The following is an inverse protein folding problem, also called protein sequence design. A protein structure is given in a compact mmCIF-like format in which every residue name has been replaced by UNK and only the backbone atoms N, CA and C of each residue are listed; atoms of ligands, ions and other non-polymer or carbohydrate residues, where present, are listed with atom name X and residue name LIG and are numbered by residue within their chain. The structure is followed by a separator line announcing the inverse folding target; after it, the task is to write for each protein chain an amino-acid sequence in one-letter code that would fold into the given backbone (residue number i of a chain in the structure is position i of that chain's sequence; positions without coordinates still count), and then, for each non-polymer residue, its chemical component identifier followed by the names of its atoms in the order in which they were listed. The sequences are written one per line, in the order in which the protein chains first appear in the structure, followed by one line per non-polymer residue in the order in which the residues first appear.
data_IF_311924437257
#
_entry.id   IF_311924437257
#
_cell.length_a   1.000
_cell.length_b   1.000
_cell.length_c   1.000
_cell.angle_alpha   90.00
_cell.angle_beta   90.00
_cell.angle_gamma   90.00
#
_symmetry.space_group_name_H-M   'P 1'
#
loop_
_entity.id
_entity.type
_entity.pdbx_description
1 polymer ?
#
# COMPACT_ATOMS: atom_id res chain seq x y z
N UNK A 1 -13.05 51.91 4.36
CA UNK A 1 -13.83 50.79 4.39
C UNK A 1 -13.58 49.25 4.25
N UNK A 2 -13.17 48.85 5.26
CA UNK A 2 -12.67 47.29 5.69
C UNK A 2 -14.07 46.43 5.31
N UNK A 3 -14.38 45.45 4.12
CA UNK A 3 -15.35 44.54 4.17
C UNK A 3 -14.89 43.37 5.19
N UNK A 4 -15.14 42.89 6.55
CA UNK A 4 -15.11 41.91 7.01
C UNK A 4 -15.24 40.66 6.35
N UNK A 5 -14.83 39.74 5.30
CA UNK A 5 -15.58 38.45 4.92
C UNK A 5 -15.54 37.70 6.04
N UNK A 6 -17.39 37.89 6.02
CA UNK A 6 -17.98 36.78 6.74
C UNK A 6 -17.64 35.37 6.44
N UNK A 7 -16.71 34.71 7.23
CA UNK A 7 -16.42 33.83 7.46
C UNK A 7 -17.44 32.10 7.55
N UNK A 8 -18.23 32.72 8.53
CA UNK A 8 -19.20 31.88 8.53
C UNK A 8 -20.29 32.15 7.26
N UNK A 9 -20.51 32.80 6.46
CA UNK A 9 -20.82 32.68 5.16
C UNK A 9 -20.36 31.88 4.27
N UNK A 10 -19.10 32.26 4.06
CA UNK A 10 -18.27 31.24 3.05
C UNK A 10 -18.07 29.75 3.81
N UNK A 11 -18.21 29.60 4.92
CA UNK A 11 -18.17 28.14 5.42
C UNK A 11 -19.69 27.40 5.01
N UNK A 12 -20.60 28.01 5.66
CA UNK A 12 -22.00 27.52 4.94
C UNK A 12 -21.59 27.07 3.63
N UNK A 13 -21.86 28.35 2.63
CA UNK A 13 -21.76 28.22 1.32
C UNK A 13 -20.63 26.68 0.87
N UNK A 14 -19.27 26.90 0.99
CA UNK A 14 -18.22 25.39 1.37
C UNK A 14 -19.27 24.05 1.73
N UNK A 15 -19.90 24.11 2.75
CA UNK A 15 -20.73 23.19 3.27
C UNK A 15 -21.97 22.56 2.14
N UNK A 16 -22.69 23.79 1.79
CA UNK A 16 -23.66 23.32 0.73
C UNK A 16 -23.18 22.79 -0.49
N UNK A 17 -22.10 23.15 -1.00
CA UNK A 17 -21.77 22.85 -2.07
C UNK A 17 -20.79 21.45 -2.39
N UNK A 18 -20.20 21.18 -0.99
CA UNK A 18 -19.70 19.58 -0.47
C UNK A 18 -20.61 19.01 -0.48
N UNK A 19 -22.02 19.01 0.29
CA UNK A 19 -23.61 18.23 0.34
C UNK A 19 -23.82 18.28 -1.14
N UNK A 20 -23.70 19.04 -2.37
CA UNK A 20 -24.18 19.31 -3.74
C UNK A 20 -23.45 17.76 -4.21
N UNK A 21 -22.34 18.10 -4.08
CA UNK A 21 -21.46 17.23 -4.63
C UNK A 21 -21.33 15.85 -4.31
N UNK A 22 -22.08 15.42 -3.12
CA UNK A 22 -21.75 14.57 -2.50
C UNK A 22 -23.23 13.81 -3.01
N UNK A 23 -24.31 14.83 -3.01
CA UNK A 23 -25.51 14.21 -3.96
C UNK A 23 -25.61 13.88 -5.06
N UNK A 24 -24.79 14.49 -5.88
CA UNK A 24 -24.29 14.38 -7.80
C UNK A 24 -23.97 13.45 -7.40
N UNK A 25 -22.66 12.73 -6.45
CA UNK A 25 -22.00 11.29 -6.55
C UNK A 25 -21.99 10.40 -5.47
N UNK A 26 -23.30 10.03 -4.91
CA UNK A 26 -23.60 9.47 -4.26
C UNK A 26 -22.48 8.19 -3.88
N UNK A 27 -21.94 8.12 -2.75
CA UNK A 27 -21.23 7.10 -2.37
C UNK A 27 -21.42 5.86 -2.44
N UNK A 28 -20.40 5.11 -3.62
CA UNK A 28 -21.08 3.54 -4.12
C UNK A 28 -21.24 2.68 -3.32
N UNK A 29 -22.38 2.36 -3.66
CA UNK A 29 -23.29 1.44 -2.89
C UNK A 29 -21.89 0.22 -1.70
N UNK A 30 -22.71 0.00 -0.58
CA UNK A 30 -21.54 -0.65 0.51
C UNK A 30 -21.13 -1.62 -0.40
N UNK A 31 -19.85 -2.15 -0.95
CA UNK A 31 -18.83 -3.36 -0.87
C UNK A 31 -19.72 -4.10 -0.73
N UNK A 32 -19.87 -5.02 -1.22
CA UNK A 32 -20.28 -6.66 -0.10
C UNK A 32 -19.40 -6.76 0.46
N UNK A 33 -19.57 -7.52 1.59
CA UNK A 33 -18.25 -7.72 2.69
C UNK A 33 -17.08 -8.76 1.88
N UNK A 34 -16.29 -8.73 2.20
CA UNK A 34 -15.11 -9.25 1.35
C UNK A 34 -15.19 -9.95 2.62
N UNK A 35 -15.38 -11.60 1.87
CA UNK A 35 -14.73 -12.62 2.95
C UNK A 35 -13.34 -12.20 2.87
N UNK A 36 -12.68 -12.41 3.87
CA UNK A 36 -11.39 -12.77 4.14
C UNK A 36 -10.66 -14.34 3.88
N UNK A 37 -10.10 -14.64 2.81
CA UNK A 37 -10.18 -16.53 2.94
C UNK A 37 -8.68 -16.79 4.21
N UNK A 38 -8.92 -17.95 4.04
CA UNK A 38 -8.19 -18.78 5.55
C UNK A 38 -6.94 -18.44 4.91
N UNK A 39 -5.68 -18.51 6.42
CA UNK A 39 -4.41 -18.62 5.78
C UNK A 39 -4.02 -19.96 4.75
N UNK A 40 -2.81 -19.21 4.39
CA UNK A 40 -2.42 -20.22 3.15
C UNK A 40 -2.21 -21.92 4.43
N UNK A 41 -2.46 -22.76 3.71
CA UNK A 41 -2.29 -23.84 4.33
C UNK A 41 -0.74 -24.61 4.37
N UNK A 42 0.26 -24.20 3.73
CA UNK A 42 1.73 -24.55 3.35
C UNK A 42 2.63 -23.39 3.86
N UNK A 43 2.16 -21.79 4.06
CA UNK A 43 2.46 -20.63 4.39
C UNK A 43 2.86 -20.44 5.73
N UNK A 44 3.55 -19.69 6.24
CA UNK A 44 3.26 -18.69 7.72
C UNK A 44 2.03 -18.64 7.75
N UNK A 45 1.36 -18.77 9.01
CA UNK A 45 -0.03 -18.83 9.23
C UNK A 45 -0.28 -17.14 9.20
N UNK A 46 -0.13 -16.38 8.99
CA UNK A 46 -0.94 -15.10 9.15
C UNK A 46 -0.75 -14.92 7.56
N UNK A 47 -0.28 -15.64 6.28
CA UNK A 47 -0.12 -14.92 4.63
C UNK A 47 -1.61 -15.69 4.38
N UNK A 48 -2.20 -14.96 3.88
CA UNK A 48 -3.54 -15.27 2.94
C UNK A 48 -3.63 -14.40 1.56
N UNK A 49 -4.61 -15.34 0.84
CA UNK A 49 -4.11 -14.65 -0.63
C UNK A 49 -5.80 -15.55 -1.62
N UNK A 50 -6.10 -14.12 -2.05
CA UNK A 50 -7.64 -14.27 -2.89
C UNK A 50 -7.25 -13.82 -4.35
N UNK A 51 -7.37 -14.53 -5.55
CA UNK A 51 -7.12 -14.69 -6.55
C UNK A 51 -8.07 -13.49 -7.72
N UNK A 52 -9.15 -12.99 -6.90
CA UNK A 52 -9.95 -11.95 -8.36
C UNK A 52 -10.19 -11.28 -6.98
N UNK A 53 -9.73 -10.13 -6.45
CA UNK A 53 -9.89 -8.95 -5.25
C UNK A 53 -10.63 -8.26 -5.93
N UNK A 54 -9.93 -7.94 -7.23
CA UNK A 54 -10.44 -6.82 -7.91
C UNK A 54 -11.30 -7.23 -9.70
N UNK A 55 -11.66 -7.29 -9.92
CA UNK A 55 -12.24 -7.12 -11.93
C UNK A 55 -11.52 -6.27 -12.37
N UNK A 56 -11.60 -7.23 -13.52
CA UNK A 56 -10.97 -6.60 -14.41
C UNK A 56 -10.88 -5.53 -15.36
N UNK A 57 -12.05 -4.85 -15.17
CA UNK A 57 -12.37 -3.10 -15.91
C UNK A 57 -12.00 -2.28 -14.55
N UNK A 58 -12.06 -2.94 -13.27
CA UNK A 58 -11.74 -2.12 -11.93
C UNK A 58 -9.90 -1.95 -12.28
N UNK A 59 -9.75 -3.23 -12.30
CA UNK A 59 -7.86 -2.72 -12.44
C UNK A 59 -7.37 -2.20 -13.34
N UNK A 60 -7.61 -2.24 -14.44
CA UNK A 60 -7.46 -1.38 -15.94
C UNK A 60 -8.14 0.00 -15.35
N UNK A 61 -8.87 0.33 -15.00
CA UNK A 61 -9.71 1.53 -14.44
C UNK A 61 -8.53 2.09 -13.52
N UNK A 62 -8.16 1.46 -12.52
CA UNK A 62 -7.15 1.97 -11.24
C UNK A 62 -5.90 2.12 -12.02
N UNK A 63 -5.49 1.32 -12.98
CA UNK A 63 -3.40 1.09 -13.81
C UNK A 63 -4.01 2.71 -14.24
N UNK A 64 -5.05 2.84 -15.09
CA UNK A 64 -4.87 4.22 -16.01
C UNK A 64 -5.19 5.25 -14.87
N UNK A 65 -5.98 5.82 -13.61
CA UNK A 65 -6.17 6.93 -13.04
C UNK A 65 -4.57 6.52 -12.14
N UNK A 66 -3.79 5.62 -11.22
CA UNK A 66 -2.80 5.69 -11.04
C UNK A 66 -1.51 6.40 -11.70
N UNK A 67 -1.47 5.78 -12.75
CA UNK A 67 -0.52 6.23 -13.57
C UNK A 67 -0.04 7.98 -13.81
N UNK A 68 -1.40 8.88 -13.79
CA UNK A 68 -1.79 10.04 -13.89
C UNK A 68 -1.68 10.97 -12.85
N UNK A 69 -1.65 10.38 -11.46
CA UNK A 69 -1.71 11.10 -9.90
C UNK A 69 0.03 11.70 -9.96
N UNK A 70 0.39 12.68 -9.54
CA UNK A 70 1.21 13.40 -8.98
C UNK A 70 2.34 13.09 -8.06
N UNK A 71 3.07 13.34 -7.91
CA UNK A 71 4.39 13.03 -7.04
C UNK A 71 4.65 11.10 -7.14
N UNK A 72 5.32 10.73 -8.24
CA UNK A 72 5.92 9.73 -8.77
C UNK A 72 7.14 9.71 -8.32
N UNK A 73 8.40 8.88 -7.37
CA UNK A 73 9.53 9.14 -6.89
C UNK A 73 10.02 7.84 -8.67
N UNK A 74 11.11 8.17 -9.31
CA UNK A 74 11.34 7.26 -9.94
C UNK A 74 13.28 6.66 -9.47
N UNK A 75 12.66 5.22 -9.50
CA UNK A 75 14.29 4.79 -8.79
C UNK A 75 14.89 3.66 -9.64
N UNK A 76 15.61 3.02 -9.95
CA UNK A 76 16.12 2.28 -10.55
C UNK A 76 15.14 1.18 -11.03
N UNK A 77 15.30 0.94 -12.19
CA UNK A 77 14.12 -0.25 -12.66
C UNK A 77 12.65 -0.42 -12.43
N UNK A 78 12.18 0.92 -11.68
CA UNK A 78 10.60 0.92 -10.72
C UNK A 78 10.44 2.64 -10.75
N UNK A 79 9.37 2.74 -10.43
CA UNK A 79 9.01 3.91 -9.66
C UNK A 79 7.97 3.58 -9.10
N UNK A 80 7.70 4.56 -7.87
CA UNK A 80 6.98 4.24 -6.27
C UNK A 80 6.29 5.76 -6.72
N UNK A 81 4.92 5.63 -6.15
CA UNK A 81 3.69 6.63 -5.13
C UNK A 81 3.66 6.30 -3.74
N UNK A 82 3.60 7.64 -3.17
CA UNK A 82 3.75 6.86 -1.94
C UNK A 82 2.03 8.35 -1.59
N UNK A 83 0.83 7.82 -0.98
CA UNK A 83 -0.16 8.50 -0.88
C UNK A 83 -0.61 8.21 0.83
N UNK A 84 -1.63 9.18 1.26
CA UNK A 84 -2.19 8.82 2.10
C UNK A 84 -1.66 9.21 4.10
N UNK A 85 -0.31 9.70 3.19
CA UNK A 85 0.66 10.32 4.47
C UNK A 85 1.92 10.06 4.16
N UNK A 86 2.44 10.90 4.80
CA UNK A 86 4.41 10.74 4.83
C UNK A 86 4.73 10.01 6.27
N UNK A 87 5.34 8.66 6.05
CA UNK A 87 6.12 8.26 7.25
C UNK A 87 6.94 9.11 7.88
N UNK A 88 6.88 9.24 9.02
CA UNK A 88 8.04 9.90 9.59
C UNK A 88 8.60 9.29 11.26
N UNK A 89 9.46 8.98 11.43
CA UNK A 89 9.82 8.51 13.23
C UNK A 89 9.10 9.39 14.09
N UNK A 90 8.61 10.46 14.01
CA UNK A 90 8.74 11.85 14.97
C UNK A 90 7.00 11.00 15.04
N UNK A 91 6.49 10.15 13.99
CA UNK A 91 4.75 10.57 13.38
C UNK A 91 4.47 10.82 12.68
N UNK A 92 3.71 10.26 11.43
CA UNK A 92 2.97 10.70 9.95
C UNK A 92 2.45 11.61 10.20
N UNK A 93 2.24 12.30 9.67
CA UNK A 93 1.29 13.14 8.91
C UNK A 93 0.06 12.21 7.94
N UNK A 94 -0.95 12.38 7.96
CA UNK A 94 -1.57 11.59 7.00
C UNK A 94 -2.56 12.50 6.26
N UNK A 95 -2.99 12.02 5.23
CA UNK A 95 -3.79 12.78 4.29
C UNK A 95 -4.77 12.00 3.70
N UNK A 96 -6.02 12.17 3.50
CA UNK A 96 -7.02 11.69 2.60
C UNK A 96 -6.25 10.94 1.45
N UNK A 97 -6.41 9.52 1.34
CA UNK A 97 -6.60 8.63 0.41
C UNK A 97 -6.65 9.26 -0.80
N UNK A 98 -6.93 9.11 -2.22
CA UNK A 98 -6.87 9.42 -3.31
C UNK A 98 -8.56 9.07 -3.47
N UNK A 99 -9.10 9.58 -3.73
CA UNK A 99 -10.28 8.80 -4.09
C UNK A 99 -10.81 7.38 -5.06
N UNK A 100 -9.95 7.46 -5.80
CA UNK A 100 -9.53 5.81 -6.52
C UNK A 100 -9.24 4.75 -5.88
N UNK A 101 -8.10 5.11 -4.67
CA UNK A 101 -7.87 4.18 -3.44
C UNK A 101 -8.97 3.72 -2.62
N UNK A 102 -10.27 4.74 -2.30
CA UNK A 102 -10.83 4.86 -1.20
C UNK A 102 -11.67 3.47 -0.96
N UNK A 103 -12.64 3.17 -2.50
CA UNK A 103 -13.07 2.02 -2.38
C UNK A 103 -11.98 0.46 -2.19
N UNK A 104 -11.11 0.67 -2.43
CA UNK A 104 -9.87 -0.44 -2.52
C UNK A 104 -9.96 -0.64 -1.25
N UNK A 105 -9.37 0.67 -0.27
CA UNK A 105 -8.83 0.81 0.90
C UNK A 105 -9.95 -0.12 1.70
N UNK A 106 -11.11 0.29 1.45
CA UNK A 106 -12.29 -0.32 2.63
C UNK A 106 -12.68 -2.25 2.28
N UNK A 107 -11.83 -2.46 1.10
CA UNK A 107 -11.87 -3.97 1.14
C UNK A 107 -10.51 -4.28 1.58
N UNK A 108 -9.62 -3.39 1.49
CA UNK A 108 -8.29 -4.12 1.88
C UNK A 108 -8.43 -4.36 3.48
N UNK A 109 -9.33 -3.29 4.33
CA UNK A 109 -9.42 -2.77 5.69
C UNK A 109 -10.00 -4.64 6.59
N UNK A 110 -10.76 -5.29 5.74
CA UNK A 110 -11.05 -6.50 6.13
C UNK A 110 -9.73 -7.72 6.27
N UNK A 111 -8.53 -7.71 6.13
CA UNK A 111 -7.49 -8.37 5.72
C UNK A 111 -6.54 -7.44 7.21
N UNK A 112 -6.99 -6.46 7.30
CA UNK A 112 -6.05 -5.88 9.20
C UNK A 112 -6.91 -6.26 10.24
N UNK A 113 -6.29 -6.80 11.41
CA UNK A 113 -6.77 -7.38 12.37
C UNK A 113 -7.57 -6.98 13.35
N UNK A 114 -8.00 -5.74 12.96
CA UNK A 114 -8.94 -4.74 13.54
C UNK A 114 -10.41 -4.18 12.88
N UNK A 115 -9.81 -4.53 11.16
CA UNK A 115 -11.04 -4.24 10.34
C UNK A 115 -11.10 -2.25 9.92
N UNK A 116 -9.80 -1.71 10.89
CA UNK A 116 -10.04 -0.11 10.50
C UNK A 116 -8.88 -0.18 8.90
N UNK A 117 -9.82 0.92 8.46
CA UNK A 117 -8.71 1.92 7.21
C UNK A 117 -7.45 1.77 7.20
N UNK A 118 -6.65 0.79 6.25
CA UNK A 118 -5.48 1.63 5.74
C UNK A 118 -5.42 3.23 6.30
N UNK A 119 -4.39 3.56 6.28
CA UNK A 119 -3.91 5.02 6.22
C UNK A 119 -2.73 5.56 5.26
N UNK A 120 -1.82 4.66 4.88
CA UNK A 120 -0.93 4.55 3.55
C UNK A 120 -1.27 3.59 2.89
N UNK A 121 -1.03 4.22 1.21
CA UNK A 121 -0.58 3.38 0.05
C UNK A 121 0.91 3.80 -0.49
N UNK A 122 1.29 2.83 -0.46
CA UNK A 122 2.57 2.54 -1.34
C UNK A 122 2.35 2.04 -2.42
N UNK A 123 2.56 2.49 -3.77
CA UNK A 123 2.11 2.36 -5.14
C UNK A 123 3.25 1.86 -5.78
N UNK A 124 3.88 0.69 -6.31
CA UNK A 124 4.64 0.93 -7.28
C UNK A 124 4.77 0.03 -8.65
N UNK A 125 5.32 0.43 -9.71
CA UNK A 125 5.50 0.61 -11.08
C UNK A 125 6.68 -0.45 -11.64
N UNK A 126 6.76 -1.56 -11.67
CA UNK A 126 7.82 -2.36 -12.06
C UNK A 126 8.41 -2.41 -13.54
N UNK A 127 9.27 -2.37 -14.47
CA UNK A 127 9.26 -2.54 -15.74
C UNK A 127 9.89 -4.22 -15.63
N UNK A 128 9.65 -4.37 -16.76
CA UNK A 128 9.95 -5.93 -16.95
C UNK A 128 11.38 -6.35 -16.73
N UNK A 129 11.15 -7.49 -16.57
CA UNK A 129 12.80 -8.20 -15.35
C UNK A 129 13.02 -7.87 -14.25
N UNK A 130 12.04 -6.57 -13.57
CA UNK A 130 12.72 -5.90 -12.38
C UNK A 130 12.05 -6.59 -11.32
N UNK A 131 12.41 -6.14 -10.00
CA UNK A 131 12.13 -6.79 -8.59
C UNK A 131 11.85 -6.12 -7.89
N UNK A 132 11.89 -6.52 -6.53
CA UNK A 132 12.38 -5.95 -5.34
C UNK A 132 13.73 -6.62 -4.37
N UNK A 133 14.61 -6.35 -3.95
CA UNK A 133 14.97 -7.42 -3.12
C UNK A 133 14.50 -7.40 -1.77
N UNK A 134 14.75 -8.73 -0.81
CA UNK A 134 14.18 -9.09 0.19
C UNK A 134 14.86 -7.92 1.03
N UNK A 135 13.51 -7.64 1.90
CA UNK A 135 13.46 -6.40 3.00
C UNK A 135 12.22 -6.78 3.82
N UNK A 136 12.86 -6.10 5.12
CA UNK A 136 11.70 -5.94 5.74
C UNK A 136 10.70 -4.97 5.72
N UNK A 137 9.37 -4.90 5.99
CA UNK A 137 9.05 -3.50 5.84
C UNK A 137 9.36 -2.48 7.50
N UNK A 138 9.35 -1.14 7.17
CA UNK A 138 9.95 -0.76 8.27
C UNK A 138 8.93 -0.73 9.73
N UNK A 139 9.66 -0.57 10.85
CA UNK A 139 8.98 0.01 12.00
C UNK A 139 7.99 0.69 12.41
N UNK A 140 7.62 1.75 11.20
CA UNK A 140 6.87 2.77 11.16
C UNK A 140 5.10 2.42 10.94
N UNK A 141 4.79 1.26 10.47
CA UNK A 141 3.81 0.63 10.21
C UNK A 141 3.26 -0.54 11.34
N UNK A 142 2.15 -0.91 11.59
CA UNK A 142 1.44 -1.92 12.12
C UNK A 142 1.67 -3.19 11.66
N UNK A 143 2.29 -4.39 12.07
CA UNK A 143 2.56 -5.40 11.79
C UNK A 143 1.30 -5.77 10.50
N UNK A 144 1.40 -5.51 9.29
CA UNK A 144 0.05 -5.93 8.54
C UNK A 144 0.17 -5.45 7.03
N UNK A 145 0.57 -6.05 6.13
CA UNK A 145 0.81 -5.71 4.71
C UNK A 145 -0.54 -6.22 3.80
N UNK A 146 -1.10 -5.71 3.06
CA UNK A 146 -2.11 -5.54 1.99
C UNK A 146 -1.70 -5.48 0.62
N UNK A 147 -1.58 -5.98 -0.06
CA UNK A 147 -0.68 -5.88 -1.20
C UNK A 147 -1.87 -6.23 -2.66
N UNK A 148 -2.40 -5.42 -3.27
CA UNK A 148 -2.97 -6.07 -4.38
C UNK A 148 -2.25 -5.45 -6.09
N UNK A 149 -2.57 -7.02 -6.55
CA UNK A 149 -1.47 -6.81 -7.87
C UNK A 149 -2.25 -6.40 -9.23
N UNK A 150 -2.15 -6.01 -9.86
CA UNK A 150 -3.07 -5.37 -11.27
C UNK A 150 -2.86 -5.55 -11.95
N UNK A 151 -1.72 -5.86 -12.91
CA UNK A 151 -1.37 -6.38 -14.41
C UNK A 151 -0.47 -7.26 -14.55
N UNK A 152 0.62 -7.75 -13.72
CA UNK A 152 0.93 -8.65 -14.02
C UNK A 152 1.62 -9.71 -12.99
N UNK A 153 1.88 -10.96 -13.07
CA UNK A 153 2.17 -11.94 -12.26
C UNK A 153 3.74 -11.46 -11.91
N UNK A 154 3.88 -12.10 -10.37
CA UNK A 154 4.88 -12.32 -9.88
C UNK A 154 5.18 -13.08 -8.81
N UNK A 155 6.31 -13.94 -8.48
CA UNK A 155 6.31 -15.04 -7.32
C UNK A 155 7.00 -13.76 -6.11
N UNK A 156 5.94 -13.33 -5.10
CA UNK A 156 6.94 -12.94 -3.48
C UNK A 156 7.20 -14.17 -3.20
N UNK A 157 8.62 -13.64 -2.81
CA UNK A 157 9.20 -14.92 -1.78
C UNK A 157 9.03 -14.50 -0.11
N UNK A 158 9.35 -15.62 1.09
CA UNK A 158 9.38 -15.17 1.98
C UNK A 158 10.80 -15.84 2.34
N UNK A 159 11.70 -14.84 2.98
CA UNK A 159 13.24 -15.11 3.92
C UNK A 159 12.95 -14.94 5.14
N UNK A 160 13.74 -16.04 6.14
CA UNK A 160 14.28 -15.72 7.12
C UNK A 160 15.41 -15.08 7.02
N UNK A 161 15.65 -14.15 8.26
CA UNK A 161 17.40 -13.50 8.44
C UNK A 161 17.86 -14.08 7.84
N UNK A 162 18.16 -15.53 8.00
CA UNK A 162 19.34 -15.89 7.46
C UNK A 162 19.17 -16.05 5.47
N UNK A 163 18.34 -15.32 5.32
CA UNK A 163 18.17 -15.53 3.43
C UNK A 163 17.64 -17.21 3.44
N UNK A 164 17.24 -17.97 4.13
CA UNK A 164 16.31 -19.21 3.41
C UNK A 164 15.13 -18.29 2.92
N UNK A 165 14.97 -19.42 1.87
CA UNK A 165 13.22 -18.65 1.32
C UNK A 165 12.51 -19.87 1.87
N UNK A 166 11.53 -19.47 3.10
CA UNK A 166 10.92 -20.16 3.88
C UNK A 166 9.36 -20.79 3.16
N UNK A 167 8.88 -19.68 2.64
CA UNK A 167 7.33 -19.61 1.74
C UNK A 167 7.79 -18.97 -0.14
N UNK A 168 6.69 -18.92 -0.94
CA UNK A 168 6.27 -18.18 -1.72
C UNK A 168 5.06 -18.04 -2.01
N UNK A 169 4.41 -17.20 -2.68
CA UNK A 169 3.26 -16.39 -3.07
C UNK A 169 2.87 -16.25 -4.66
N UNK A 170 2.42 -17.12 -5.51
CA UNK A 170 2.63 -16.20 -6.80
C UNK A 170 1.19 -15.14 -6.80
N UNK A 171 1.36 -14.00 -7.55
CA UNK A 171 0.85 -12.91 -7.57
C UNK A 171 0.14 -12.76 -8.51
N UNK A 172 -1.09 -13.30 -9.04
CA UNK A 172 -1.39 -13.31 -10.54
C UNK A 172 -2.45 -11.58 -10.48
N UNK A 173 -2.29 -11.50 -11.65
CA UNK A 173 -3.06 -9.59 -12.07
C UNK A 173 -4.24 -10.47 -11.34
N UNK A 174 -4.55 -8.79 -10.70
CA UNK A 174 -6.33 -8.68 -9.97
C UNK A 174 -6.44 -9.68 -8.24
N UNK A 175 -5.12 -9.71 -7.84
CA UNK A 175 -5.00 -10.82 -6.47
C UNK A 175 -4.97 -10.00 -5.83
N UNK A 176 -5.02 -10.03 -4.65
CA UNK A 176 -4.50 -9.68 -3.37
C UNK A 176 -3.61 -10.46 -2.32
N UNK A 177 -3.01 -10.37 -2.01
CA UNK A 177 -2.18 -11.05 -0.68
C UNK A 177 -1.88 -10.38 0.63
N UNK A 178 -2.21 -10.74 2.00
CA UNK A 178 -2.03 -9.73 3.21
C UNK A 178 -1.13 -10.49 4.15
N UNK A 179 -0.13 -10.58 4.41
CA UNK A 179 0.28 -10.97 5.58
C UNK A 179 0.54 -9.94 7.10
N UNK A 180 0.75 -10.71 8.04
CA UNK A 180 1.02 -9.87 9.44
C UNK A 180 1.11 -10.47 10.66
N UNK A 181 1.73 -10.13 11.24
CA UNK A 181 2.29 -10.96 12.36
C UNK A 181 3.60 -11.29 12.65
N UNK A 182 3.82 -12.76 12.28
CA UNK A 182 5.17 -13.37 12.37
C UNK A 182 5.35 -13.16 11.04
N UNK A 183 4.24 -13.35 9.80
CA UNK A 183 5.27 -13.38 8.58
C UNK A 183 5.62 -11.96 8.56
N UNK A 184 5.32 -10.51 9.01
CA UNK A 184 5.86 -9.37 9.06
C UNK A 184 6.84 -8.77 9.78
N UNK A 185 6.82 -9.44 10.49
CA UNK A 185 7.68 -8.91 12.17
C UNK A 185 9.18 -10.07 11.90
N UNK A 186 9.07 -11.26 11.45
CA UNK A 186 10.10 -11.92 11.17
C UNK A 186 10.78 -12.48 9.89
N UNK A 187 10.03 -12.06 8.80
CA UNK A 187 10.67 -12.76 7.66
C UNK A 187 10.68 -11.45 6.48
N UNK A 188 11.97 -11.71 6.29
CA UNK A 188 11.70 -10.53 4.92
C UNK A 188 10.86 -10.96 3.66
N UNK A 189 10.60 -10.35 2.93
CA UNK A 189 9.84 -10.39 1.59
C UNK A 189 10.28 -9.70 0.58
N UNK A 190 10.27 -10.25 -0.93
CA UNK A 190 10.66 -9.88 -1.89
C UNK A 190 10.36 -10.58 -3.37
N UNK A 191 10.90 -9.81 -4.43
CA UNK A 191 10.59 -10.41 -5.61
C UNK A 191 11.56 -10.35 -6.59
N UNK A 192 11.57 -11.76 -7.16
CA UNK A 192 13.25 -11.62 -8.09
C UNK A 192 13.40 -11.47 -9.49
N UNK A 193 14.09 -10.75 -9.55
CA UNK A 193 14.70 -9.88 -11.00
C UNK A 193 14.24 -11.00 -12.27
N UNK A 194 13.36 -11.15 -12.46
CA UNK A 194 13.42 -12.31 -13.89
C UNK A 194 12.05 -11.68 -14.77
N UNK A 195 11.95 -12.53 -15.84
CA UNK A 195 10.74 -12.68 -16.85
C UNK A 195 9.83 -13.37 -16.65
N UNK A 196 9.80 -14.20 -16.27
CA UNK A 196 9.13 -15.38 -15.57
C UNK A 196 9.56 -16.10 -14.33
N UNK A 197 8.53 -16.53 -13.79
CA UNK A 197 8.44 -16.98 -12.24
C UNK A 197 7.80 -18.57 -12.48
N UNK A 198 9.00 -19.37 -12.15
CA UNK A 198 8.70 -20.77 -11.83
C UNK A 198 8.23 -21.22 -10.46
N UNK A 199 6.76 -21.58 -10.53
CA UNK A 199 6.05 -22.58 -9.73
C UNK A 199 7.05 -24.17 -9.27
N UNK A 200 7.42 -23.98 -7.90
CA UNK A 200 7.88 -25.07 -7.57
C UNK A 200 6.84 -25.14 -6.07
N UNK A 201 7.41 -25.92 -5.03
CA UNK A 201 7.14 -26.99 -4.12
C UNK A 201 7.13 -25.74 -2.65
N UNK A 202 7.62 -24.48 -2.47
CA UNK A 202 7.68 -23.59 -1.64
C UNK A 202 6.14 -23.08 -1.87
N UNK A 203 5.66 -22.95 -3.43
CA UNK A 203 4.67 -22.08 -3.58
C UNK A 203 3.29 -22.63 -3.05
N UNK A 204 3.29 -21.81 -2.21
CA UNK A 204 2.18 -22.03 -1.04
C UNK A 204 0.51 -21.90 -1.53
N UNK A 205 0.37 -20.95 -2.76
CA UNK A 205 -1.04 -20.70 -3.56
C UNK A 205 -1.36 -21.23 -5.22
N UNK A 206 -0.38 -22.15 -5.08
CA UNK A 206 -0.53 -22.86 -6.90
C UNK A 206 -1.72 -23.18 -6.86
N UNK A 207 -3.03 -24.16 -6.51
CA UNK A 207 -3.64 -24.43 -6.74
C UNK A 207 -4.79 -22.90 -7.27
N UNK A 208 -4.64 -22.03 -5.91
CA UNK A 208 -5.49 -20.66 -5.73
C UNK A 208 -5.07 -19.89 -6.96
N UNK A 209 -3.79 -20.06 -7.40
CA UNK A 209 -3.16 -19.08 -8.78
C UNK A 209 -3.14 -19.91 -10.38
N UNK A 210 -4.27 -21.02 -9.86
CA UNK A 210 -4.70 -21.61 -11.24
C UNK A 210 -3.00 -22.04 -11.68
N UNK A 211 -1.89 -22.98 -10.78
CA UNK A 211 -1.04 -23.44 -11.16
C UNK A 211 -0.61 -24.57 -10.61
N UNK A 212 0.40 -25.69 -11.37
CA UNK A 212 0.93 -26.62 -10.89
C UNK A 212 2.34 -26.44 -10.64
N UNK A 213 2.87 -27.14 -9.61
CA UNK A 213 4.42 -27.25 -9.73
C UNK A 213 5.35 -27.55 -10.95
N UNK A 214 6.19 -27.20 -11.34
CA UNK A 214 6.46 -27.11 -12.56
C UNK A 214 6.50 -26.25 -13.55
N UNK A 215 5.58 -25.58 -13.41
CA UNK A 215 4.71 -24.69 -14.42
C UNK A 215 5.56 -23.39 -14.20
N UNK A 216 5.87 -22.80 -15.45
CA UNK A 216 6.88 -21.45 -15.80
C UNK A 216 5.52 -20.43 -16.14
N UNK A 217 5.55 -19.09 -15.03
CA UNK A 217 4.70 -18.28 -15.34
C UNK A 217 5.04 -17.25 -16.06
N UNK A 218 5.04 -16.76 -17.36
CA UNK A 218 5.69 -15.33 -17.46
C UNK A 218 4.92 -14.07 -17.24
N UNK A 219 5.68 -13.12 -16.70
CA UNK A 219 5.86 -11.31 -16.38
C UNK A 219 5.22 -10.52 -17.34
N UNK A 220 4.29 -10.15 -17.63
CA UNK A 220 4.02 -9.40 -18.56
C UNK A 220 4.82 -7.58 -18.24
N UNK A 221 5.07 -7.05 -19.66
CA UNK A 221 6.03 -5.81 -19.88
C UNK A 221 5.99 -5.08 -18.58
N UNK A 222 4.90 -4.87 -17.72
CA UNK A 222 5.07 -3.74 -16.74
C UNK A 222 3.87 -4.55 -15.44
N UNK A 223 4.33 -3.99 -14.16
CA UNK A 223 3.84 -4.78 -13.18
C UNK A 223 3.21 -3.26 -12.21
N UNK A 224 1.88 -3.63 -12.32
CA UNK A 224 1.57 -2.05 -11.25
C UNK A 224 0.95 -3.19 -9.59
N UNK A 225 1.26 -2.40 -8.47
CA UNK A 225 0.56 -3.11 -7.42
C UNK A 225 0.22 -1.89 -5.66
N UNK A 226 -0.15 -2.28 -5.29
CA UNK A 226 -1.00 -1.26 -4.46
C UNK A 226 -0.36 -2.11 -3.05
N UNK A 227 0.52 -1.37 -2.20
CA UNK A 227 0.38 -1.50 -0.95
C UNK A 227 -0.57 -0.91 0.22
N UNK A 228 -1.09 -1.56 1.02
CA UNK A 228 -1.76 -0.75 2.00
C UNK A 228 -1.10 -1.26 3.49
N UNK A 229 -1.02 -0.28 4.27
CA UNK A 229 -0.40 -0.33 5.50
C UNK A 229 -0.80 0.78 6.32
N UNK A 230 -0.87 0.86 7.83
CA UNK A 230 -1.57 1.04 9.00
C UNK A 230 -0.37 1.69 9.75
N UNK A 231 0.16 3.46 9.99
CA UNK A 231 1.06 3.57 10.61
C UNK A 231 1.08 3.50 12.03
N UNK A 232 1.66 3.42 12.90
CA UNK A 232 1.80 2.96 14.45
C UNK A 232 1.44 4.27 15.24
N UNK A 233 2.16 5.35 14.39
CA UNK A 233 2.31 6.45 14.90
C UNK A 233 1.61 7.98 14.40
N UNK A 234 0.45 8.87 14.34
CA UNK A 234 0.04 9.70 13.42
C UNK A 234 0.18 11.60 14.65
N UNK A 235 0.92 11.69 13.80
CA UNK A 235 1.50 12.92 14.86
C UNK A 235 0.62 14.40 14.41
N UNK A 236 -0.16 14.28 12.95
CA UNK A 236 -1.27 15.22 12.66
C UNK A 236 -1.82 14.14 11.54
N UNK A 237 -3.11 14.77 11.30
CA UNK A 237 -4.37 14.27 10.61
C UNK A 237 -4.90 15.73 9.87
N UNK A 238 -4.56 15.57 8.33
CA UNK A 238 -4.96 16.67 7.50
C UNK A 238 -5.88 15.82 6.75
N UNK A 239 -7.13 15.25 7.18
CA UNK A 239 -8.41 14.80 6.75
C UNK A 239 -9.17 16.36 6.80
N UNK A 240 -10.08 16.97 5.45
CA UNK A 240 -10.25 18.58 5.33
C UNK A 240 -9.41 19.25 5.66
N UNK A 241 -8.54 19.37 5.46
CA UNK A 241 -7.47 20.64 5.68
C UNK A 241 -7.08 21.23 4.24
N UNK A 242 -7.10 21.93 3.46
CA UNK A 242 -6.66 22.04 2.35
C UNK A 242 -4.95 22.38 2.79
N UNK A 243 -4.51 21.81 2.47
CA UNK A 243 -2.65 22.26 2.95
C UNK A 243 -2.09 23.43 2.23
N UNK A 244 -3.10 24.22 0.94
CA UNK A 244 -2.40 25.33 0.93
C UNK A 244 -2.72 26.53 2.10
N UNK A 245 -4.15 26.08 2.75
CA UNK A 245 -3.99 26.75 4.01
C UNK A 245 -3.47 26.69 5.31
N UNK A 246 -2.51 25.46 5.14
CA UNK A 246 -1.47 25.59 6.02
C UNK A 246 -0.86 26.56 6.50
N UNK A 247 -0.58 26.74 7.76
CA UNK A 247 0.38 28.02 8.49
C UNK A 247 1.75 28.13 7.77
N UNK A 248 2.40 28.67 7.76
CA UNK A 248 4.40 28.17 6.84
C UNK A 248 5.02 27.51 7.78
N UNK A 249 5.22 27.61 9.36
CA UNK A 249 5.47 26.75 10.08
C UNK A 249 5.19 25.06 9.42
N UNK A 250 3.41 24.88 9.22
CA UNK A 250 3.08 23.64 8.91
C UNK A 250 3.89 23.16 7.63
N UNK A 251 4.17 23.96 6.52
CA UNK A 251 4.21 23.83 5.69
C UNK A 251 5.38 23.40 5.18
N UNK A 252 6.49 24.27 5.92
CA UNK A 252 7.79 24.06 6.20
C UNK A 252 8.25 22.49 6.75
N UNK A 253 7.41 21.97 7.93
CA UNK A 253 7.34 20.92 8.49
C UNK A 253 6.54 19.70 7.79
N UNK A 254 5.76 19.18 6.64
CA UNK A 254 5.58 18.83 5.71
C UNK A 254 6.53 18.55 4.96
N UNK A 255 6.91 19.75 4.50
CA UNK A 255 8.04 19.38 3.13
C UNK A 255 9.04 18.66 3.99
N UNK A 256 9.52 19.17 5.32
CA UNK A 256 10.90 18.44 5.98
C UNK A 256 10.61 17.05 5.26
N UNK A 257 9.52 16.62 6.46
CA UNK A 257 8.75 14.85 6.22
C UNK A 257 8.98 14.43 4.76
N UNK A 258 8.48 15.40 4.01
CA UNK A 258 8.30 14.71 2.66
C UNK A 258 9.87 14.21 2.03
N UNK A 259 10.84 15.22 2.50
CA UNK A 259 11.91 15.46 1.64
C UNK A 259 12.71 13.80 2.82
N UNK A 260 12.78 14.00 4.49
CA UNK A 260 13.55 12.56 4.89
C UNK A 260 12.74 10.97 4.73
N UNK A 261 11.46 11.20 3.83
CA UNK A 261 10.86 9.82 3.43
C UNK A 261 11.35 9.35 2.12
N UNK A 262 11.54 10.91 1.02
CA UNK A 262 12.15 10.58 -0.33
C UNK A 262 13.48 10.06 -0.24
N UNK A 263 14.45 10.68 0.86
CA UNK A 263 15.51 10.14 1.07
C UNK A 263 16.21 8.77 1.63
N UNK A 264 15.04 8.40 2.46
CA UNK A 264 14.33 7.49 2.85
C UNK A 264 14.71 5.85 1.88
N UNK A 265 13.69 6.50 1.04
CA UNK A 265 13.51 5.06 0.35
C UNK A 265 14.68 5.16 -1.25
N UNK A 266 15.15 6.41 -1.17
CA UNK A 266 16.61 6.63 -2.25
C UNK A 266 17.87 5.63 -1.90
N UNK A 267 18.11 5.84 -0.22
CA UNK A 267 18.86 5.07 0.54
C UNK A 267 18.70 3.42 0.60
N UNK A 268 17.54 3.06 0.30
CA UNK A 268 17.01 1.85 0.30
C UNK A 268 17.10 1.51 1.73
N UNK A 269 17.29 2.09 3.01
CA UNK A 269 17.51 2.33 4.28
C UNK A 269 16.27 3.11 4.84
N UNK A 270 15.16 2.32 5.42
CA UNK A 270 14.26 2.79 6.17
C UNK A 270 15.25 2.60 7.52
N UNK A 271 15.46 3.67 8.23
CA UNK A 271 16.54 3.41 9.62
C UNK A 271 16.18 2.47 10.97
N UNK A 272 17.00 1.89 10.99
CA UNK A 272 16.66 0.09 11.98
C UNK A 272 16.23 1.18 12.95
N UNK A 273 15.05 0.54 13.79
CA UNK A 273 14.13 1.14 15.28
C UNK A 273 15.48 1.38 16.22
N UNK A 274 15.66 2.45 16.82
CA UNK A 274 16.51 2.69 17.97
C UNK A 274 16.55 0.98 18.82
N UNK A 275 17.12 0.68 19.17
CA UNK A 275 17.22 -0.20 19.51
C UNK A 275 16.89 -0.05 21.10
N UNK A 276 15.54 -1.06 21.87
CA UNK A 276 14.85 -1.10 23.14
C UNK A 276 16.08 -0.93 23.83
N UNK A 277 15.83 -0.04 25.23
CA UNK A 277 15.85 0.09 26.08
C UNK A 277 16.34 -1.00 26.93
N UNK A 278 17.40 -1.66 27.23
CA UNK A 278 17.75 -3.01 27.87
C UNK A 278 16.71 -2.77 29.26
N UNK A 279 16.37 -3.97 29.27
CA UNK A 279 15.06 -3.98 30.14
C UNK A 279 15.80 -4.00 31.96
N UNK A 280 15.01 -2.90 32.78
CA UNK A 280 14.94 -2.94 34.06
C UNK A 280 13.98 -4.46 34.34
#
# INVERSE_FOLDING_TARGET
MSTALDFGAALAAAKREARKQRAANPPPPPTAAVAVPPPLPAAPPTIRYAAEFVDEREARALATVLRRLDGWAPLPRRRLLSVGGTPHPDGAWTEPLPPCLRALARRAAAFFPDGRLPDQALVNEYVEGSGIAAHADGPLYEPCAVIVSLESSARLDFFTDGDERVASVLLRPRSVVAFADAAYLSLKHGIAAARADTVDDRVCNGAAAGCAVGDVVARAPSRLSVTFRRLKRVARRLDGVDASLLHDEDRVELERRRRWWAKSIADDALPSPPASPPGE
#
